data_IF_928667282222
#
_entry.id   IF_928667282222
#
_cell.length_a   1.000
_cell.length_b   1.000
_cell.length_c   1.000
_cell.angle_alpha   90.00
_cell.angle_beta   90.00
_cell.angle_gamma   90.00
#
_symmetry.space_group_name_H-M   'P 1'
#
loop_
_entity.id
_entity.type
_entity.pdbx_description
1 polymer ?
#
# COMPACT_ATOMS: atom_id res chain seq x y z
N UNK A 1 -0.86 18.70 3.10
CA UNK A 1 -0.28 17.73 3.15
C UNK A 1 -1.05 16.82 3.78
N UNK A 2 -1.14 15.22 2.93
CA UNK A 2 -1.87 14.37 3.58
C UNK A 2 -0.92 13.60 4.70
N UNK A 3 -1.34 13.11 5.21
CA UNK A 3 -0.25 12.12 6.04
C UNK A 3 -0.79 10.59 5.82
N UNK A 4 0.45 10.34 5.85
CA UNK A 4 0.64 8.69 5.26
C UNK A 4 -0.60 7.74 6.01
N UNK A 5 -1.50 7.15 5.14
CA UNK A 5 -2.79 6.45 5.69
C UNK A 5 -2.13 4.89 6.62
N UNK A 6 -1.02 4.77 6.42
CA UNK A 6 -0.63 3.43 6.95
C UNK A 6 -0.13 3.76 8.39
N UNK A 7 1.02 4.73 8.39
CA UNK A 7 1.80 4.77 9.69
C UNK A 7 1.42 6.20 10.59
N UNK A 8 0.81 7.02 9.73
CA UNK A 8 0.16 8.76 10.23
C UNK A 8 0.80 9.30 10.77
N UNK A 9 2.34 9.09 10.06
CA UNK A 9 3.39 10.16 10.18
C UNK A 9 2.87 11.19 8.99
N UNK A 10 3.84 12.70 9.35
CA UNK A 10 3.33 14.08 8.86
C UNK A 10 4.56 13.92 7.38
N UNK A 11 4.16 13.20 6.40
CA UNK A 11 4.70 12.75 5.38
C UNK A 11 4.16 12.69 4.22
N UNK A 12 4.21 13.25 3.16
CA UNK A 12 3.85 13.42 1.97
C UNK A 12 2.92 11.77 1.09
N UNK A 13 2.25 11.81 1.04
CA UNK A 13 1.62 10.52 0.32
C UNK A 13 1.84 10.57 -1.05
N UNK A 14 2.70 9.45 -1.90
CA UNK A 14 3.58 9.37 -2.65
C UNK A 14 2.93 8.30 -3.59
N UNK A 15 2.32 7.49 -3.25
CA UNK A 15 2.03 6.11 -3.94
C UNK A 15 0.29 5.86 -3.61
N UNK A 16 -0.17 5.74 -4.20
CA UNK A 16 -1.78 5.00 -3.65
C UNK A 16 -1.78 3.72 -4.20
N UNK A 17 -2.14 2.80 -2.83
CA UNK A 17 -2.34 1.48 -3.05
C UNK A 17 -3.70 0.97 -2.60
N UNK A 18 -4.23 -0.15 -3.61
CA UNK A 18 -5.23 -0.37 -3.25
C UNK A 18 -5.42 -1.68 -2.32
N UNK A 19 -6.32 -0.88 -1.35
CA UNK A 19 -6.27 -2.46 -0.15
C UNK A 19 -7.38 -2.82 -0.28
N UNK A 20 -7.51 -4.16 0.44
CA UNK A 20 -9.11 -4.74 0.53
C UNK A 20 -9.61 -4.12 2.10
N UNK A 21 -10.81 -3.32 1.92
CA UNK A 21 -11.61 -2.86 2.94
C UNK A 21 -12.51 -3.20 3.27
N UNK A 22 -13.02 -4.03 4.93
CA UNK A 22 -13.90 -4.57 5.43
C UNK A 22 -15.37 -3.32 5.38
N UNK A 23 -15.66 -2.61 4.35
CA UNK A 23 -16.61 -1.63 4.48
C UNK A 23 -17.59 -1.87 3.14
N UNK A 24 -18.62 -1.40 3.63
CA UNK A 24 -20.06 -1.84 2.41
C UNK A 24 -19.85 -1.10 1.44
N UNK A 25 -19.38 0.00 1.75
CA UNK A 25 -19.16 1.06 0.22
C UNK A 25 -17.85 0.78 -0.07
N UNK A 26 -17.21 -0.04 0.03
CA UNK A 26 -16.05 -0.30 -0.86
C UNK A 26 -15.40 -1.80 -0.84
N UNK A 27 -16.41 -2.85 -1.15
CA UNK A 27 -16.56 -3.90 -1.20
C UNK A 27 -15.20 -4.58 -1.89
N UNK A 28 -14.94 -4.06 -3.14
CA UNK A 28 -13.63 -4.14 -3.93
C UNK A 28 -12.46 -3.80 -3.38
N UNK A 29 -12.30 -3.06 -2.14
CA UNK A 29 -11.29 -2.35 -1.85
C UNK A 29 -10.83 -0.43 -1.68
N UNK A 30 -10.45 -0.31 -0.96
CA UNK A 30 -9.92 1.49 -0.96
C UNK A 30 -8.93 1.44 -1.62
N UNK A 31 -8.67 2.74 -2.15
CA UNK A 31 -7.12 3.35 -2.38
C UNK A 31 -6.73 4.01 -1.16
N UNK A 32 -5.61 3.79 -0.61
CA UNK A 32 -5.28 4.27 0.57
C UNK A 32 -3.69 4.88 -0.13
N UNK A 33 -3.32 6.22 0.30
CA UNK A 33 -1.88 6.81 -0.34
C UNK A 33 -1.05 6.49 1.16
N UNK A 34 -0.32 5.78 0.84
CA UNK A 34 1.48 5.81 1.72
C UNK A 34 2.48 6.49 1.03
N UNK A 35 3.56 6.61 1.72
CA UNK A 35 4.72 7.22 1.97
C UNK A 35 5.19 5.66 1.05
N UNK A 36 6.46 6.49 0.64
CA UNK A 36 7.97 5.72 0.22
C UNK A 36 8.31 4.50 1.47
N UNK A 37 8.30 4.70 2.53
CA UNK A 37 9.12 3.73 3.41
C UNK A 37 7.96 2.55 3.69
N UNK A 38 6.81 3.19 3.74
CA UNK A 38 5.74 2.17 4.04
C UNK A 38 5.68 1.15 2.82
N UNK A 39 5.95 1.96 1.27
CA UNK A 39 5.87 0.92 0.15
C UNK A 39 6.60 -0.14 0.20
N UNK A 40 8.08 -0.08 0.82
CA UNK A 40 9.04 -0.49 1.11
C UNK A 40 9.11 -1.50 1.63
N UNK A 41 8.45 -1.13 3.10
CA UNK A 41 7.80 -2.30 4.05
C UNK A 41 6.75 -3.33 3.66
N UNK A 42 6.01 -3.10 2.37
CA UNK A 42 5.13 -3.89 2.18
C UNK A 42 4.93 -4.74 0.90
N UNK A 43 6.06 -4.13 0.45
CA UNK A 43 6.92 -4.98 -0.82
C UNK A 43 7.89 -6.02 0.16
N UNK A 44 8.44 -5.76 1.18
CA UNK A 44 9.21 -6.79 1.95
C UNK A 44 8.81 -7.90 2.45
N UNK A 45 7.41 -7.06 2.93
CA UNK A 45 5.98 -8.35 4.07
C UNK A 45 5.58 -9.00 2.53
N UNK A 46 5.31 -8.68 1.10
CA UNK A 46 4.73 -9.32 0.84
C UNK A 46 5.33 -10.03 -0.12
N UNK A 47 6.65 -10.45 -0.30
CA UNK A 47 8.02 -11.14 -0.55
C UNK A 47 7.97 -12.15 0.20
N UNK A 48 8.07 -11.55 1.53
CA UNK A 48 7.77 -13.18 2.83
C UNK A 48 6.80 -13.86 2.68
N UNK A 49 5.82 -13.48 2.43
CA UNK A 49 4.84 -13.94 2.68
C UNK A 49 4.50 -14.80 1.26
N UNK A 50 4.35 -14.32 0.26
CA UNK A 50 4.13 -14.75 -0.96
C UNK A 50 5.13 -15.51 -2.23
N UNK A 51 6.49 -14.68 -1.46
CA UNK A 51 7.68 -15.10 -2.57
C UNK A 51 7.95 -13.91 -3.35
N UNK A 52 8.83 -14.46 -4.80
CA UNK A 52 9.30 -13.21 -5.48
C UNK A 52 8.07 -12.71 -6.59
N UNK A 53 7.80 -11.73 -6.77
CA UNK A 53 6.69 -11.26 -7.84
C UNK A 53 7.51 -11.72 -9.01
N UNK A 54 6.47 -12.23 -9.87
CA UNK A 54 6.98 -12.54 -11.33
C UNK A 54 7.09 -11.27 -11.51
N UNK A 55 7.98 -11.04 -12.52
CA UNK A 55 8.65 -9.87 -13.36
C UNK A 55 7.55 -9.79 -14.53
N UNK A 56 6.64 -8.53 -14.23
CA UNK A 56 5.90 -8.48 -15.16
C UNK A 56 6.78 -8.05 -16.60
N UNK A 57 7.36 -8.87 -17.72
CA UNK A 57 8.10 -8.75 -18.75
C UNK A 57 7.87 -7.36 -19.54
N UNK A 58 7.78 -6.47 -19.72
CA UNK A 58 7.34 -5.62 -20.40
C UNK A 58 7.34 -5.99 -21.92
#
# INVERSE_FOLDING_TARGET
>A
MADCDLCTRARPTLYPIKAPVHNLTYPEGAYKGVCDICLEHLEKGWQERFGSKPEEKK
#
